data_IF_493519233871
#
_entry.id   IF_493519233871
#
_cell.length_a   1.000
_cell.length_b   1.000
_cell.length_c   1.000
_cell.angle_alpha   90.00
_cell.angle_beta   90.00
_cell.angle_gamma   90.00
#
_symmetry.space_group_name_H-M   'P 1'
#
loop_
_entity.id
_entity.type
_entity.pdbx_description
1 polymer ?
#
# COMPACT_ATOMS: atom_id res chain seq x y z
N UNK A 1 -3.92 17.42 -2.70
CA UNK A 1 -2.48 17.89 -3.82
C UNK A 1 -3.03 18.02 -4.79
N UNK A 2 -2.24 18.95 -5.70
CA UNK A 2 -2.78 19.30 -7.30
C UNK A 2 -1.34 19.25 -8.25
N UNK A 3 -1.15 18.48 -9.18
CA UNK A 3 0.20 18.34 -9.44
C UNK A 3 -0.34 18.17 -11.33
N UNK A 4 0.31 19.20 -11.79
CA UNK A 4 0.35 20.22 -13.17
C UNK A 4 0.81 19.60 -14.10
N UNK A 5 1.63 20.04 -15.50
CA UNK A 5 2.20 19.70 -16.65
C UNK A 5 3.58 19.81 -15.97
N UNK A 6 4.44 18.87 -16.27
CA UNK A 6 6.03 18.50 -15.73
C UNK A 6 5.89 18.73 -14.39
N UNK A 7 5.49 18.75 -13.79
CA UNK A 7 5.12 17.98 -11.68
C UNK A 7 5.73 16.92 -12.03
N UNK A 8 6.59 16.32 -11.08
CA UNK A 8 6.94 15.11 -10.48
C UNK A 8 7.19 14.45 -9.14
N UNK A 9 6.50 14.85 -8.35
CA UNK A 9 6.65 14.61 -6.67
C UNK A 9 6.82 13.08 -6.31
N UNK A 10 7.19 12.78 -5.58
CA UNK A 10 7.58 11.99 -4.94
C UNK A 10 7.12 11.89 -3.22
N UNK A 11 5.97 11.46 -3.52
CA UNK A 11 5.98 11.16 -1.86
C UNK A 11 5.82 9.88 -1.44
N UNK A 12 6.19 10.03 -0.22
CA UNK A 12 6.65 8.60 0.76
C UNK A 12 6.60 8.94 2.42
N UNK A 13 5.98 7.45 3.01
CA UNK A 13 5.59 7.17 4.60
C UNK A 13 4.98 8.73 4.50
N UNK A 14 3.41 8.82 4.43
CA UNK A 14 2.54 9.78 4.30
C UNK A 14 1.24 9.53 4.30
N UNK A 15 0.42 10.24 5.12
CA UNK A 15 -0.97 10.03 5.76
C UNK A 15 -1.58 11.13 5.03
N UNK A 16 -2.65 10.71 4.36
CA UNK A 16 -3.35 11.79 3.62
C UNK A 16 -5.08 11.14 4.31
N UNK A 17 -5.86 11.96 5.40
CA UNK A 17 -6.80 11.51 6.25
C UNK A 17 -8.07 13.07 5.71
N UNK A 18 -9.08 12.50 5.27
CA UNK A 18 -10.10 13.39 5.35
C UNK A 18 -10.42 14.55 4.15
N UNK A 19 -9.45 14.52 3.49
CA UNK A 19 -9.24 15.59 2.34
C UNK A 19 -10.30 15.68 1.63
N UNK A 20 -10.82 16.76 1.02
CA UNK A 20 -11.92 17.18 0.17
C UNK A 20 -11.68 18.15 -0.69
N UNK A 21 -12.51 17.87 -2.02
CA UNK A 21 -12.30 18.95 -3.24
C UNK A 21 -12.92 19.06 -4.21
N UNK A 22 -14.02 19.83 -4.60
CA UNK A 22 -14.98 20.22 -5.30
C UNK A 22 -14.94 19.56 -6.54
N UNK A 23 -14.06 19.43 -7.23
CA UNK A 23 -13.77 18.92 -8.79
C UNK A 23 -13.20 17.50 -8.88
N UNK A 24 -12.33 16.74 -8.62
CA UNK A 24 -11.41 16.28 -8.34
C UNK A 24 -9.90 15.93 -7.62
N UNK A 25 -9.96 14.62 -7.24
CA UNK A 25 -9.18 13.88 -6.25
C UNK A 25 -9.14 14.70 -5.32
N UNK A 26 -9.67 14.42 -3.66
CA UNK A 26 -9.77 14.52 -2.69
C UNK A 26 -8.80 14.84 -2.06
N UNK A 27 -7.84 13.81 -2.04
CA UNK A 27 -6.31 13.96 -1.85
C UNK A 27 -5.19 14.20 -2.87
N UNK A 28 -5.26 13.64 -3.99
CA UNK A 28 -4.80 13.98 -5.15
C UNK A 28 -5.32 13.89 -6.63
N UNK A 29 -4.88 15.28 -7.09
CA UNK A 29 -4.92 15.95 -8.60
C UNK A 29 -3.99 15.91 -9.44
N UNK A 30 -3.58 15.15 -10.09
CA UNK A 30 -2.58 14.81 -11.09
C UNK A 30 -2.83 15.19 -12.48
N UNK A 31 -2.57 16.07 -12.97
CA UNK A 31 -2.99 16.28 -14.62
C UNK A 31 -1.96 16.15 -15.34
N UNK A 32 -1.79 15.42 -16.32
CA UNK A 32 -0.36 15.46 -17.38
C UNK A 32 1.33 15.63 -16.90
N UNK A 33 0.92 14.67 -15.03
CA UNK A 33 1.92 15.10 -14.64
C UNK A 33 2.67 13.94 -14.10
N UNK A 34 3.58 13.47 -14.01
CA UNK A 34 4.42 12.05 -13.29
C UNK A 34 3.36 12.46 -11.55
N UNK A 35 3.97 11.31 -10.75
CA UNK A 35 3.72 11.37 -8.97
C UNK A 35 4.12 10.12 -8.75
N UNK A 36 5.29 9.62 -7.67
CA UNK A 36 5.43 8.69 -7.12
C UNK A 36 4.73 8.47 -5.77
N UNK A 37 3.76 7.56 -5.09
CA UNK A 37 4.03 6.82 -3.73
C UNK A 37 3.92 5.75 -3.35
N UNK A 38 5.07 5.91 -2.65
CA UNK A 38 5.73 4.61 -1.52
C UNK A 38 4.79 4.69 -0.06
N UNK A 39 4.68 3.50 0.30
CA UNK A 39 4.07 3.38 1.95
C UNK A 39 3.06 4.63 2.32
N UNK A 40 2.34 4.80 1.51
CA UNK A 40 1.03 6.16 1.75
C UNK A 40 -0.19 5.46 1.76
N UNK A 41 -0.83 5.82 2.95
CA UNK A 41 -2.14 5.86 3.34
C UNK A 41 -3.32 7.39 2.86
N UNK A 42 -4.07 6.87 2.19
CA UNK A 42 -5.16 7.54 1.85
C UNK A 42 -6.44 7.13 2.34
N UNK A 43 -6.95 7.83 2.77
CA UNK A 43 -7.84 7.54 3.74
C UNK A 43 -9.34 8.31 4.03
N UNK A 44 -10.34 8.50 4.01
CA UNK A 44 -11.43 8.64 3.85
C UNK A 44 -11.60 10.30 2.95
N UNK A 45 -10.76 10.05 2.43
CA UNK A 45 -10.63 11.13 1.34
C UNK A 45 -12.18 11.42 0.31
N UNK A 46 -12.43 12.72 0.17
CA UNK A 46 -13.72 12.84 -1.01
C UNK A 46 -13.75 14.10 -1.52
N UNK A 47 -14.69 13.86 -2.80
CA UNK A 47 -14.40 14.29 -4.18
C UNK A 47 -16.00 14.51 -4.03
N UNK A 48 -16.67 16.03 -5.06
CA UNK A 48 -17.61 15.83 -6.16
C UNK A 48 -17.72 15.62 -7.41
N UNK A 49 -16.74 15.38 -8.00
CA UNK A 49 -16.52 14.84 -9.08
C UNK A 49 -15.85 13.05 -8.92
N UNK A 50 -14.63 13.25 -10.14
CA UNK A 50 -14.09 11.74 -10.10
C UNK A 50 -12.38 11.73 -9.08
N UNK A 51 -12.45 10.58 -8.68
CA UNK A 51 -11.41 10.36 -8.44
C UNK A 51 -11.09 10.72 -6.48
N UNK A 52 -11.89 9.74 -5.68
CA UNK A 52 -12.24 10.36 -4.28
C UNK A 52 -11.13 10.63 -3.91
N UNK A 53 -9.90 9.57 -3.34
CA UNK A 53 -8.70 9.61 -3.36
C UNK A 53 -7.71 10.11 -4.30
N UNK A 54 -7.83 9.69 -5.66
CA UNK A 54 -6.79 10.39 -6.34
C UNK A 54 -7.65 9.87 -7.98
N UNK A 55 -7.17 11.59 -8.11
CA UNK A 55 -7.78 11.68 -10.21
C UNK A 55 -6.57 11.87 -10.51
N UNK A 56 -6.38 11.02 -11.84
CA UNK A 56 -5.46 10.65 -12.94
C UNK A 56 -5.61 11.44 -14.48
N UNK A 57 -5.24 12.47 -14.90
CA UNK A 57 -5.50 12.56 -16.37
C UNK A 57 -4.39 12.61 -17.30
N UNK A 58 -3.90 12.79 -18.39
CA UNK A 58 -3.20 12.99 -19.65
C UNK A 58 -3.97 13.95 -20.41
N UNK A 59 -2.76 14.94 -20.83
CA UNK A 59 -3.77 15.97 -21.95
C UNK A 59 -3.14 14.80 -23.26
N UNK A 60 -4.14 14.71 -24.44
CA UNK A 60 -4.48 14.26 -25.46
C UNK A 60 -2.73 13.81 -26.07
N UNK A 61 -1.91 14.69 -26.01
CA UNK A 61 -0.81 14.48 -27.00
C UNK A 61 0.83 13.45 -26.18
N UNK A 62 0.05 12.49 -24.88
CA UNK A 62 1.10 11.96 -23.89
C UNK A 62 0.38 10.56 -24.29
N UNK A 63 -0.88 10.46 -24.71
CA UNK A 63 -1.74 9.07 -24.91
C UNK A 63 -0.95 7.87 -25.57
N UNK A 64 0.29 8.46 -26.09
CA UNK A 64 0.72 7.84 -27.35
C UNK A 64 1.62 6.19 -26.59
N UNK A 65 1.82 6.41 -25.04
CA UNK A 65 2.75 5.36 -24.59
C UNK A 65 2.23 3.79 -24.10
N UNK A 66 1.17 3.08 -25.07
CA UNK A 66 0.66 2.17 -24.37
C UNK A 66 1.10 1.22 -24.89
N UNK A 67 1.26 0.46 -23.96
CA UNK A 67 1.17 -1.35 -24.20
C UNK A 67 2.89 -1.88 -24.17
N UNK A 68 3.96 -1.70 -23.39
CA UNK A 68 4.61 -2.79 -22.75
C UNK A 68 3.89 -3.09 -21.21
N UNK A 69 3.63 -4.81 -21.67
CA UNK A 69 3.97 -5.47 -20.09
C UNK A 69 5.59 -5.31 -19.86
N UNK A 70 5.76 -4.26 -18.28
CA UNK A 70 6.87 -4.00 -18.11
C UNK A 70 7.53 -5.25 -17.44
N UNK A 71 8.41 -6.10 -16.95
CA UNK A 71 8.99 -7.20 -16.16
C UNK A 71 8.57 -6.57 -14.56
N UNK A 72 8.31 -7.45 -13.68
CA UNK A 72 8.62 -7.01 -12.44
C UNK A 72 9.98 -6.12 -12.03
N UNK A 73 10.92 -6.80 -12.35
CA UNK A 73 12.27 -5.86 -12.26
C UNK A 73 12.70 -4.32 -13.03
N UNK A 74 11.78 -4.36 -13.91
CA UNK A 74 12.04 -3.42 -14.81
C UNK A 74 11.01 -2.20 -14.02
N UNK A 75 10.23 -2.37 -13.11
CA UNK A 75 8.99 -1.40 -12.75
C UNK A 75 9.54 -0.78 -11.74
N UNK A 76 10.66 -0.97 -11.03
CA UNK A 76 10.81 0.31 -10.10
C UNK A 76 12.33 1.16 -10.59
N UNK A 77 12.47 0.74 -11.52
CA UNK A 77 14.14 1.78 -11.44
C UNK A 77 13.35 2.64 -12.82
N UNK A 78 12.65 1.93 -14.39
CA UNK A 78 11.57 2.98 -15.03
C UNK A 78 10.57 3.19 -14.92
N UNK A 79 9.69 2.54 -13.63
CA UNK A 79 8.80 3.81 -13.09
C UNK A 79 10.10 5.33 -12.50
N UNK A 80 9.80 6.37 -12.26
CA UNK A 80 11.13 7.34 -12.27
C UNK A 80 11.16 7.69 -13.31
N UNK A 81 11.36 7.49 -14.70
CA UNK A 81 11.79 7.96 -15.68
C UNK A 81 10.74 7.98 -16.65
N UNK A 82 9.67 7.67 -16.81
CA UNK A 82 8.27 7.89 -17.58
C UNK A 82 7.79 8.83 -17.54
N UNK A 83 7.86 9.35 -16.31
CA UNK A 83 6.98 10.37 -15.52
C UNK A 83 5.43 10.13 -15.99
N UNK A 84 4.69 8.74 -15.33
CA UNK A 84 3.95 8.53 -15.09
C UNK A 84 3.52 7.90 -13.93
N UNK A 85 2.62 8.47 -13.22
CA UNK A 85 1.75 7.84 -11.87
C UNK A 85 1.88 6.85 -11.36
N UNK A 86 2.32 6.75 -10.18
CA UNK A 86 3.10 5.16 -9.36
C UNK A 86 2.25 5.66 -8.21
N UNK A 87 1.80 4.11 -7.41
CA UNK A 87 1.70 3.76 -6.29
C UNK A 87 2.01 2.59 -5.90
N UNK A 88 2.53 2.64 -5.00
CA UNK A 88 3.80 1.52 -4.80
C UNK A 88 3.22 1.26 -2.89
N UNK A 89 2.71 -0.04 -2.22
CA UNK A 89 2.50 -0.35 -1.09
C UNK A 89 2.02 0.79 -0.59
N UNK A 90 0.58 1.03 -1.04
CA UNK A 90 -0.05 2.02 -0.53
C UNK A 90 -1.42 1.59 -0.23
N UNK A 91 -1.98 2.40 0.94
CA UNK A 91 -3.30 1.92 1.27
C UNK A 91 -4.58 2.98 0.88
N UNK A 92 -5.38 2.69 0.20
CA UNK A 92 -6.80 3.19 -0.23
C UNK A 92 -7.18 2.97 0.47
N UNK A 93 -7.62 3.42 1.35
CA UNK A 93 -9.29 2.95 2.29
C UNK A 93 -10.65 3.72 2.79
N UNK A 94 -11.62 3.55 2.22
CA UNK A 94 -12.87 4.39 2.45
C UNK A 94 -13.43 6.11 1.54
N UNK A 95 -12.38 5.93 0.40
CA UNK A 95 -12.44 7.08 -0.08
C UNK A 95 -13.46 7.02 -0.89
N UNK A 96 -14.03 8.67 -0.51
CA UNK A 96 -15.52 8.49 -1.92
C UNK A 96 -15.64 9.89 -2.90
N UNK A 97 -15.93 9.12 -4.14
CA UNK A 97 -16.78 10.15 -5.04
C UNK A 97 -17.86 10.18 -4.70
N UNK A 98 -18.71 11.74 -4.33
CA UNK A 98 -19.78 11.74 -3.56
C UNK A 98 -21.02 11.39 -4.18
N UNK A 99 -20.85 12.48 -5.56
CA UNK A 99 -22.30 12.68 -6.32
C UNK A 99 -22.54 11.50 -6.84
N UNK A 100 -23.95 10.59 -7.46
CA UNK A 100 -24.10 9.94 -8.41
C UNK A 100 -23.78 9.32 -9.31
N UNK A 101 -22.70 10.32 -10.07
CA UNK A 101 -22.38 10.55 -11.60
C UNK A 101 -20.45 10.37 -10.88
N UNK A 102 -20.08 10.41 -9.69
CA UNK A 102 -19.08 10.58 -9.10
C UNK A 102 -18.43 8.97 -9.42
N UNK A 103 -16.67 8.91 -9.75
CA UNK A 103 -16.34 7.75 -10.28
C UNK A 103 -15.03 7.51 -9.81
N UNK A 104 -14.82 5.96 -9.32
CA UNK A 104 -13.75 5.63 -8.85
C UNK A 104 -13.17 6.36 -7.27
N UNK A 105 -13.96 6.06 -6.37
CA UNK A 105 -13.83 6.38 -4.94
C UNK A 105 -12.48 6.53 -4.58
N UNK A 106 -11.70 5.56 -5.25
CA UNK A 106 -10.03 5.04 -4.78
C UNK A 106 -9.18 5.93 -5.80
N UNK A 107 -9.42 5.82 -6.90
CA UNK A 107 -8.36 5.84 -7.98
C UNK A 107 -9.37 6.37 -9.22
N UNK A 108 -9.29 7.36 -10.12
CA UNK A 108 -10.03 7.82 -11.76
C UNK A 108 -8.64 7.74 -12.48
N UNK A 109 -8.82 7.09 -13.45
CA UNK A 109 -8.08 7.55 -14.82
C UNK A 109 -8.38 7.67 -15.61
N UNK A 110 -8.39 8.89 -16.43
CA UNK A 110 -9.02 9.98 -17.36
C UNK A 110 -7.73 9.45 -18.65
N UNK A 111 -8.00 9.15 -19.55
CA UNK A 111 -7.08 9.01 -20.95
C UNK A 111 -5.41 8.69 -20.52
N UNK A 112 -5.08 8.19 -19.08
CA UNK A 112 -3.79 8.30 -18.58
C UNK A 112 -3.42 6.88 -18.34
N UNK A 113 -2.28 6.97 -18.05
CA UNK A 113 -1.58 5.46 -17.33
C UNK A 113 -1.47 5.49 -15.86
N UNK A 114 -1.75 4.58 -15.31
CA UNK A 114 -1.12 4.47 -14.18
C UNK A 114 -0.64 3.25 -13.41
N UNK A 115 0.48 2.86 -12.70
CA UNK A 115 1.02 1.81 -11.78
C UNK A 115 0.78 1.83 -10.58
N UNK A 116 0.13 0.64 -10.12
CA UNK A 116 0.05 0.05 -9.03
C UNK A 116 0.30 -0.92 -8.29
N UNK A 117 1.47 -1.29 -8.00
CA UNK A 117 1.81 -2.33 -7.34
C UNK A 117 2.06 -2.73 -6.18
N UNK A 118 1.72 -4.03 -5.24
CA UNK A 118 1.45 -3.72 -3.78
C UNK A 118 0.69 -3.09 -2.99
N UNK A 119 -0.33 -2.62 -3.63
CA UNK A 119 -1.26 -1.61 -2.73
C UNK A 119 -2.71 -2.42 -2.22
N UNK A 120 -3.33 -2.11 -1.34
CA UNK A 120 -4.29 -2.51 -0.83
C UNK A 120 -5.31 -1.26 -1.34
N UNK A 121 -6.45 -1.34 -2.10
CA UNK A 121 -7.77 -0.44 -2.03
C UNK A 121 -9.39 -1.02 -1.98
N UNK A 122 -9.45 -0.35 -0.96
CA UNK A 122 -10.50 -1.13 -0.31
C UNK A 122 -11.36 -0.53 0.35
N UNK A 123 -12.85 -0.77 0.51
CA UNK A 123 -13.56 -0.09 0.62
C UNK A 123 -14.05 1.27 0.07
N UNK A 124 -13.70 1.87 -1.02
CA UNK A 124 -13.24 2.82 -1.55
C UNK A 124 -14.92 2.79 -2.31
N UNK A 125 -15.93 4.10 -2.49
CA UNK A 125 -17.28 4.06 -3.03
C UNK A 125 -16.79 5.21 -3.91
N UNK A 126 -17.98 4.99 -4.96
CA UNK A 126 -18.66 5.96 -5.75
C UNK A 126 -20.30 5.85 -5.78
N UNK A 127 -20.67 6.92 -6.89
CA UNK A 127 -22.05 6.85 -7.07
C UNK A 127 -22.64 5.26 -7.35
N UNK A 128 -21.80 4.11 -7.78
CA UNK A 128 -21.97 2.96 -8.19
C UNK A 128 -22.21 2.04 -6.98
N UNK A 129 -21.84 2.73 -5.69
CA UNK A 129 -21.60 2.20 -4.60
C UNK A 129 -19.76 1.03 -4.11
N UNK A 130 -20.04 0.43 -3.93
CA UNK A 130 -18.00 -0.17 -3.09
C UNK A 130 -17.44 -0.72 -4.26
N UNK A 131 -18.49 -1.04 -5.60
CA UNK A 131 -17.61 -2.27 -6.26
C UNK A 131 -16.15 -1.65 -6.49
N UNK A 132 -16.06 -2.92 -7.51
CA UNK A 132 -14.53 -3.04 -8.44
C UNK A 132 -14.33 -1.33 -9.00
N UNK A 133 -14.87 -1.19 -9.54
CA UNK A 133 -14.79 0.16 -9.90
C UNK A 133 -14.77 1.78 -9.48
N UNK A 134 -15.20 1.33 -8.07
CA UNK A 134 -15.04 2.34 -6.84
C UNK A 134 -13.80 2.14 -6.32
N UNK A 135 -13.04 1.02 -7.07
CA UNK A 135 -11.82 0.72 -6.17
C UNK A 135 -10.69 1.97 -7.53
N UNK A 136 -10.88 1.26 -8.39
CA UNK A 136 -10.59 1.70 -9.65
C UNK A 136 -11.21 1.59 -10.71
N UNK A 137 -10.89 3.34 -11.85
CA UNK A 137 -11.97 3.08 -12.46
C UNK A 137 -11.17 3.74 -13.76
N UNK A 138 -11.25 3.39 -15.33
CA UNK A 138 -10.67 3.68 -16.21
C UNK A 138 -11.79 4.17 -17.34
N UNK A 139 -10.80 5.78 -17.85
CA UNK A 139 -12.06 6.19 -18.39
C UNK A 139 -11.48 6.35 -19.69
N UNK A 140 -10.73 5.31 -20.05
CA UNK A 140 -9.75 5.51 -21.19
C UNK A 140 -8.67 5.17 -20.54
N UNK A 141 -7.32 5.00 -21.48
CA UNK A 141 -5.94 4.84 -20.99
C UNK A 141 -5.87 3.56 -20.37
N UNK A 142 -4.28 3.08 -19.76
CA UNK A 142 -4.23 1.81 -19.08
C UNK A 142 -3.67 1.80 -17.75
N UNK A 143 -3.35 0.72 -16.94
CA UNK A 143 -3.42 0.44 -15.35
C UNK A 143 -2.37 -0.79 -15.82
N UNK A 144 -1.42 -0.80 -15.39
CA UNK A 144 -0.41 -2.05 -15.02
C UNK A 144 -0.63 -2.46 -13.29
N UNK A 145 -1.13 -3.14 -12.96
CA UNK A 145 -1.85 -3.33 -11.97
C UNK A 145 -1.26 -5.18 -11.59
N UNK A 146 -0.08 -4.99 -10.39
CA UNK A 146 0.26 -6.35 -10.44
C UNK A 146 0.73 -6.27 -8.54
N UNK A 147 0.33 -7.68 -8.44
CA UNK A 147 0.34 -8.10 -6.44
C UNK A 147 -0.70 -7.10 -5.77
N UNK A 148 -1.48 -7.26 -5.92
CA UNK A 148 -2.13 -5.58 -5.51
C UNK A 148 -3.88 -6.54 -4.99
N UNK A 149 -4.18 -6.03 -3.19
CA UNK A 149 -5.23 -6.69 -3.09
C UNK A 149 -6.51 -5.18 -3.50
N UNK A 150 -7.47 -5.89 -4.56
CA UNK A 150 -8.89 -4.94 -4.72
C UNK A 150 -9.56 -5.81 -4.34
N UNK A 151 -10.81 -4.30 -3.50
CA UNK A 151 -11.90 -5.16 -3.17
C UNK A 151 -12.71 -5.41 -4.41
N UNK A 152 -13.51 -6.98 -4.31
CA UNK A 152 -14.10 -7.55 -5.70
C UNK A 152 -13.38 -7.31 -7.19
N UNK A 153 -12.04 -7.48 -6.80
CA UNK A 153 -11.27 -8.06 -7.91
C UNK A 153 -11.52 -8.84 -8.94
N UNK A 154 -12.23 -8.48 -10.16
CA UNK A 154 -12.44 -9.38 -11.36
C UNK A 154 -11.69 -9.87 -11.82
N UNK A 155 -9.90 -9.79 -11.94
CA UNK A 155 -9.51 -10.14 -13.22
C UNK A 155 -9.12 -9.21 -14.83
N UNK A 156 -10.64 -8.20 -14.10
CA UNK A 156 -10.46 -7.42 -15.97
C UNK A 156 -9.02 -6.48 -16.11
N UNK A 157 -8.77 -6.05 -15.13
CA UNK A 157 -7.70 -5.37 -15.17
C UNK A 157 -5.99 -5.92 -15.85
N UNK A 158 -6.09 -7.22 -15.33
CA UNK A 158 -5.19 -8.45 -15.77
C UNK A 158 -4.12 -7.77 -14.70
N UNK A 159 -2.75 -8.16 -14.89
CA UNK A 159 -1.92 -8.37 -14.08
C UNK A 159 -1.34 -9.59 -13.35
N UNK A 160 -0.38 -9.43 -12.72
CA UNK A 160 -0.02 -10.84 -11.69
C UNK A 160 -0.60 -10.56 -10.54
N UNK A 161 -0.83 -11.85 -9.56
CA UNK A 161 -1.06 -11.46 -8.26
C UNK A 161 -1.58 -10.83 -7.76
N UNK A 162 -2.73 -10.36 -8.17
CA UNK A 162 -3.73 -9.71 -7.85
C UNK A 162 -4.78 -10.51 -7.22
N UNK A 163 -5.24 -9.38 -6.18
CA UNK A 163 -6.19 -10.81 -5.25
C UNK A 163 -7.48 -9.38 -4.92
N UNK A 164 -8.93 -10.36 -4.60
CA UNK A 164 -10.07 -9.74 -3.92
C UNK A 164 -10.54 -9.85 -2.46
N UNK A 165 -9.51 -11.05 -2.35
CA UNK A 165 -10.03 -11.68 -0.52
C UNK A 165 -9.75 -10.89 0.46
N UNK A 166 -10.48 -10.79 1.05
CA UNK A 166 -10.02 -9.27 2.83
C UNK A 166 -8.94 -9.51 3.08
N UNK A 167 -8.40 -8.20 3.45
CA UNK A 167 -7.03 -8.04 3.46
C UNK A 167 -7.36 -8.54 5.19
N UNK A 168 -8.62 -8.52 5.73
CA UNK A 168 -8.24 -8.80 7.48
C UNK A 168 -7.57 -7.39 8.12
N UNK A 169 -7.87 -6.18 8.10
CA UNK A 169 -6.89 -5.44 9.11
C UNK A 169 -7.77 -5.21 10.41
N UNK A 170 -6.75 -4.87 11.38
CA UNK A 170 -6.94 -5.22 12.72
C UNK A 170 -8.40 -4.43 13.59
N UNK A 171 -8.49 -3.37 12.98
CA UNK A 171 -9.58 -2.84 12.89
C UNK A 171 -10.19 -1.23 12.14
N UNK A 172 -10.78 -1.50 11.04
CA UNK A 172 -10.85 -1.34 9.89
C UNK A 172 -11.70 -0.13 10.05
N UNK A 173 -12.12 0.01 11.09
CA UNK A 173 -13.57 1.51 11.18
C UNK A 173 -12.89 1.93 12.50
N UNK A 174 -11.99 1.52 13.53
CA UNK A 174 -11.77 2.11 14.45
C UNK A 174 -12.35 2.15 15.64
N UNK A 175 -12.27 2.83 16.81
CA UNK A 175 -12.93 2.87 18.30
C UNK A 175 -14.14 3.61 17.86
N UNK A 176 -14.38 4.69 16.55
CA UNK A 176 -15.86 5.49 16.13
C UNK A 176 -16.49 4.68 15.25
N UNK A 177 -15.90 3.84 15.37
CA UNK A 177 -17.01 2.82 14.32
C UNK A 177 -17.38 3.55 12.89
N UNK A 178 -16.29 4.29 12.48
CA UNK A 178 -16.71 5.32 11.34
C UNK A 178 -15.93 4.80 10.25
N UNK A 179 -15.93 4.03 9.27
CA UNK A 179 -14.55 3.97 8.74
C UNK A 179 -14.00 5.39 7.60
N UNK A 180 -12.79 5.43 7.29
CA UNK A 180 -11.81 6.60 6.94
C UNK A 180 -11.63 8.09 7.77
N UNK A 181 -11.73 7.60 9.32
CA UNK A 181 -11.54 8.31 10.18
C UNK A 181 -9.54 8.09 10.89
N UNK A 182 -9.39 9.18 11.88
CA UNK A 182 -7.98 8.82 11.99
C UNK A 182 -7.76 7.63 12.64
N UNK A 183 -8.47 7.04 13.94
CA UNK A 183 -8.94 5.86 14.62
C UNK A 183 -8.59 4.51 13.38
N UNK A 184 -8.77 4.86 12.73
CA UNK A 184 -8.90 3.17 11.72
C UNK A 184 -7.94 2.54 11.87
N UNK A 185 -7.20 1.41 12.46
CA UNK A 185 -6.15 0.71 12.16
C UNK A 185 -6.21 -0.12 11.21
N UNK A 186 -5.31 -0.13 9.95
CA UNK A 186 -5.61 -0.51 8.59
C UNK A 186 -4.24 -1.30 8.48
N UNK A 187 -3.62 -1.79 10.29
CA UNK A 187 -2.49 -2.83 9.60
C UNK A 187 -3.05 -4.23 9.52
N UNK A 188 -2.53 -5.34 9.35
CA UNK A 188 -2.85 -6.62 9.11
C UNK A 188 -3.00 -7.37 10.06
N UNK A 189 -4.57 -8.42 10.23
CA UNK A 189 -3.92 -9.49 11.55
C UNK A 189 -2.88 -10.59 10.86
N UNK A 190 -2.87 -11.69 11.79
CA UNK A 190 -1.70 -12.58 11.11
C UNK A 190 -2.50 -13.43 10.12
N UNK A 191 -3.70 -13.57 10.31
CA UNK A 191 -4.27 -14.67 9.09
C UNK A 191 -4.62 -13.54 7.77
N UNK A 192 -4.02 -12.44 7.49
CA UNK A 192 -4.56 -12.11 6.36
C UNK A 192 -3.65 -12.65 5.36
N UNK A 193 -4.81 -12.58 3.97
CA UNK A 193 -3.92 -13.10 2.77
C UNK A 193 -3.37 -12.02 2.13
N UNK A 194 -2.92 -11.13 2.69
CA UNK A 194 -2.07 -9.88 2.17
C UNK A 194 -0.75 -10.12 2.96
N UNK A 195 -0.44 -10.67 3.96
CA UNK A 195 1.21 -10.71 4.72
C UNK A 195 1.48 -12.02 3.59
N UNK A 196 2.78 -11.32 3.53
CA UNK A 196 4.22 -12.03 2.59
C UNK A 196 3.40 -12.67 1.03
N UNK A 197 2.72 -11.20 0.24
CA UNK A 197 2.32 -10.97 -0.31
C UNK A 197 1.98 -9.88 -1.54
N UNK A 198 3.30 -9.17 -1.30
CA UNK A 198 3.66 -8.27 -2.12
C UNK A 198 4.99 -8.59 -3.37
N UNK A 199 4.69 -7.48 -3.96
CA UNK A 199 5.66 -7.77 -4.98
C UNK A 199 7.70 -8.36 -4.59
N UNK A 200 8.31 -9.21 -4.68
CA UNK A 200 9.38 -9.44 -4.24
C UNK A 200 10.79 -9.06 -4.77
N UNK A 201 10.31 -7.91 -6.15
CA UNK A 201 10.84 -7.33 -6.52
C UNK A 201 11.10 -6.40 -5.96
N UNK A 202 10.37 -5.21 -5.77
CA UNK A 202 9.97 -4.19 -5.03
C UNK A 202 11.26 -3.58 -3.65
N UNK A 203 12.30 -4.01 -3.71
CA UNK A 203 13.16 -4.08 -2.32
C UNK A 203 14.10 -3.29 -2.69
N UNK A 204 14.23 -2.73 -3.82
CA UNK A 204 15.69 -1.81 -4.42
C UNK A 204 14.68 -0.25 -4.62
N UNK A 205 14.04 0.12 -3.48
CA UNK A 205 13.38 1.67 -3.96
C UNK A 205 14.11 2.83 -3.31
N UNK A 206 14.92 2.19 -1.55
CA UNK A 206 15.57 2.96 -0.99
C UNK A 206 14.67 3.46 -0.05
N UNK A 207 13.14 2.94 0.46
CA UNK A 207 12.15 2.85 1.42
C UNK A 207 12.23 1.49 2.34
N UNK A 208 13.27 1.65 3.11
CA UNK A 208 13.26 -0.11 3.41
C UNK A 208 12.18 -0.30 5.16
N UNK A 209 11.72 0.41 5.00
CA UNK A 209 11.15 0.75 6.03
C UNK A 209 9.13 0.91 5.71
N UNK A 210 8.28 0.04 6.58
CA UNK A 210 7.09 0.68 6.62
C UNK A 210 6.25 2.21 6.86
N UNK A 211 5.10 2.61 7.08
CA UNK A 211 4.87 3.37 7.48
C UNK A 211 4.78 3.75 9.34
N UNK A 212 5.04 2.24 9.97
CA UNK A 212 5.72 2.41 11.32
C UNK A 212 6.53 2.13 11.76
N UNK A 213 7.59 2.21 10.58
CA UNK A 213 9.44 1.96 10.98
C UNK A 213 9.95 0.73 10.84
N UNK A 214 8.49 -0.12 10.27
CA UNK A 214 8.91 -1.52 10.20
C UNK A 214 9.68 -2.71 9.19
N UNK A 215 10.98 -2.80 8.93
CA UNK A 215 11.56 -3.17 7.94
C UNK A 215 10.51 -4.03 6.78
N UNK A 216 10.52 -3.25 5.51
CA UNK A 216 9.26 -3.78 4.61
C UNK A 216 9.39 -5.62 4.29
N UNK A 217 10.68 -5.74 3.74
CA UNK A 217 10.79 -7.25 3.54
C UNK A 217 11.05 -8.23 5.31
N UNK A 218 10.21 -9.03 5.51
CA UNK A 218 9.69 -10.27 6.40
C UNK A 218 9.81 -11.16 5.82
N UNK A 219 10.25 -11.74 5.78
CA UNK A 219 10.03 -13.29 5.67
C UNK A 219 10.55 -13.51 4.26
N UNK A 220 11.34 -12.59 3.27
CA UNK A 220 11.86 -12.39 1.68
C UNK A 220 10.58 -11.86 1.23
N UNK A 221 9.78 -11.83 1.90
CA UNK A 221 8.74 -10.64 0.75
C UNK A 221 8.09 -9.27 1.64
N UNK A 222 7.42 -8.35 0.89
CA UNK A 222 6.75 -7.34 1.38
C UNK A 222 5.19 -7.71 1.64
N UNK A 223 4.45 -7.27 2.38
CA UNK A 223 2.90 -7.17 2.89
C UNK A 223 2.36 -6.04 1.23
N UNK A 224 0.71 -6.11 1.15
CA UNK A 224 0.35 -5.26 0.60
C UNK A 224 0.25 -4.48 0.95
N UNK A 225 0.19 -2.74 0.82
CA UNK A 225 -0.08 -1.70 1.46
C UNK A 225 0.90 -1.35 2.63
N UNK A 226 0.33 -0.51 2.88
CA UNK A 226 1.37 0.50 3.83
C UNK A 226 1.84 -0.14 5.03
N UNK A 227 1.56 -1.38 5.24
CA UNK A 227 2.22 -1.58 6.87
C UNK A 227 2.36 -2.79 6.70
N UNK A 228 3.73 -3.42 7.32
CA UNK A 228 4.39 -4.68 7.71
C UNK A 228 3.43 -5.42 8.68
N UNK A 229 2.92 -6.59 8.65
CA UNK A 229 2.49 -7.69 9.56
C UNK A 229 4.06 -8.48 9.93
N UNK A 230 3.63 -10.02 11.18
CA UNK A 230 4.72 -10.42 11.45
C UNK A 230 6.24 -10.59 11.83
N UNK A 231 5.83 -8.88 13.04
CA UNK A 231 6.98 -9.17 13.69
C UNK A 231 7.20 -10.50 14.68
N UNK A 232 8.28 -10.91 15.26
CA UNK A 232 8.04 -11.86 15.80
C UNK A 232 8.16 -13.32 14.89
N UNK A 233 7.38 -13.24 13.97
CA UNK A 233 7.14 -14.53 12.90
C UNK A 233 8.40 -14.80 12.11
N UNK A 234 9.49 -15.49 13.13
CA UNK A 234 10.68 -15.62 12.51
C UNK A 234 10.43 -17.05 11.59
N UNK A 235 9.71 -17.93 12.07
CA UNK A 235 9.93 -18.75 10.92
C UNK A 235 9.21 -19.01 9.31
N UNK A 236 8.12 -17.86 9.52
CA UNK A 236 7.71 -17.43 8.65
C UNK A 236 6.10 -18.08 8.15
N UNK A 237 5.77 -19.42 9.35
CA UNK A 237 4.46 -19.88 9.33
C UNK A 237 3.10 -19.32 9.88
N UNK A 238 2.94 -18.01 9.75
CA UNK A 238 2.15 -17.21 10.10
C UNK A 238 1.27 -17.01 11.52
N UNK A 239 2.20 -17.55 12.34
CA UNK A 239 1.77 -17.72 13.69
C UNK A 239 3.11 -16.96 14.55
N UNK A 240 3.03 -16.52 15.91
CA UNK A 240 3.82 -16.01 16.46
C UNK A 240 4.04 -16.60 17.74
N UNK A 241 4.60 -17.89 18.09
CA UNK A 241 5.07 -19.01 19.24
C UNK A 241 6.08 -19.30 19.47
N UNK A 242 6.18 -20.56 19.89
CA UNK A 242 7.80 -21.00 20.75
C UNK A 242 8.71 -21.48 19.60
N UNK A 243 8.47 -21.95 18.51
CA UNK A 243 9.33 -22.12 17.71
C UNK A 243 10.05 -20.89 17.01
N UNK A 244 9.04 -20.05 16.91
CA UNK A 244 9.93 -18.63 16.52
C UNK A 244 11.10 -18.08 17.72
N UNK A 245 10.43 -18.45 18.79
CA UNK A 245 11.50 -18.18 19.87
C UNK A 245 12.52 -18.81 20.29
N UNK A 246 12.45 -20.01 19.59
CA UNK A 246 13.61 -21.12 19.48
C UNK A 246 14.76 -20.14 19.22
N UNK A 247 14.50 -19.35 17.89
CA UNK A 247 15.84 -19.05 17.15
C UNK A 247 16.09 -17.58 18.02
N UNK A 248 15.59 -17.21 19.11
CA UNK A 248 15.81 -15.81 19.55
C UNK A 248 17.15 -15.81 19.78
N UNK A 249 17.49 -16.56 21.04
CA UNK A 249 19.54 -16.97 21.48
C UNK A 249 19.93 -16.54 20.05
N UNK A 250 20.00 -17.32 18.56
CA UNK A 250 20.73 -16.92 17.80
C UNK A 250 20.25 -15.65 17.15
N UNK A 251 19.59 -14.56 17.14
CA UNK A 251 19.21 -13.53 17.02
C UNK A 251 19.90 -12.40 18.16
N UNK A 252 19.97 -12.68 19.12
CA UNK A 252 20.09 -11.71 20.48
C UNK A 252 21.75 -11.33 20.18
N UNK A 253 21.78 -10.17 19.71
CA UNK A 253 23.11 -8.86 19.98
C UNK A 253 23.32 -8.78 21.37
N UNK A 254 22.23 -8.12 21.78
CA UNK A 254 22.71 -7.24 23.05
C UNK A 254 22.32 -5.62 22.94
N UNK A 255 22.43 -5.03 23.72
CA UNK A 255 22.29 -3.41 23.94
C UNK A 255 23.52 -3.14 22.98
N UNK A 256 23.15 -2.25 21.44
CA UNK A 256 24.09 -1.29 20.89
C UNK A 256 25.11 -2.28 20.14
N UNK A 257 24.46 -3.61 19.99
CA UNK A 257 25.58 -4.62 20.05
C UNK A 257 25.68 -5.14 18.16
N UNK A 258 25.00 -4.20 17.44
CA UNK A 258 24.43 -4.83 16.17
C UNK A 258 25.90 -4.84 15.08
N UNK A 259 25.47 -5.24 13.41
CA UNK A 259 23.69 -5.64 13.08
C UNK A 259 23.71 -7.29 13.72
N UNK A 260 22.53 -7.49 13.67
CA UNK A 260 21.97 -8.81 13.78
C UNK A 260 22.02 -9.40 12.23
N UNK A 261 21.87 -10.93 12.08
CA UNK A 261 22.24 -11.97 10.90
C UNK A 261 20.93 -11.19 10.19
N UNK A 262 20.83 -11.74 8.92
CA UNK A 262 19.33 -11.09 7.65
C UNK A 262 18.48 -11.52 8.09
N UNK A 263 18.29 -12.53 8.72
CA UNK A 263 16.76 -13.30 8.81
C UNK A 263 16.63 -12.60 10.56
N UNK A 264 16.76 -12.41 11.18
CA UNK A 264 16.73 -12.00 12.76
C UNK A 264 15.93 -10.59 12.62
N UNK A 265 15.25 -10.17 11.48
CA UNK A 265 14.82 -8.94 11.05
C UNK A 265 13.08 -9.06 11.67
N UNK A 266 13.00 -10.05 11.99
CA UNK A 266 11.59 -10.25 12.68
C UNK A 266 11.79 -10.40 13.83
N UNK A 267 12.49 -10.24 14.46
CA UNK A 267 13.21 -9.56 16.45
C UNK A 267 13.25 -8.21 16.59
N UNK A 268 14.26 -7.87 15.42
CA UNK A 268 14.78 -6.09 15.79
C UNK A 268 12.83 -4.87 15.38
N UNK A 269 12.12 -5.02 16.78
CA UNK A 269 11.19 -4.28 16.56
C UNK A 269 11.16 -2.55 16.91
N UNK A 270 12.27 -2.45 16.97
CA UNK A 270 12.56 -0.31 16.88
C UNK A 270 13.38 -0.26 16.02
N UNK A 271 14.33 -1.17 15.31
CA UNK A 271 15.19 -0.93 14.16
C UNK A 271 16.07 0.15 14.29
N UNK A 272 16.71 -0.75 15.64
CA UNK A 272 17.79 -0.02 16.09
C UNK A 272 19.62 -0.90 14.86
N UNK A 273 18.98 -2.11 14.97
CA UNK A 273 19.81 -3.15 14.06
C UNK A 273 20.77 -3.78 15.02
N UNK A 274 19.97 -3.67 16.11
CA UNK A 274 20.05 -5.11 17.31
C UNK A 274 19.04 -5.91 17.55
N UNK A 275 19.31 -6.62 18.31
CA UNK A 275 17.88 -7.85 19.16
C UNK A 275 18.53 -8.07 20.40
N UNK A 276 17.85 -7.37 21.55
CA UNK A 276 18.24 -7.18 23.24
C UNK A 276 16.26 -7.18 23.63
N UNK A 277 16.85 -6.50 24.91
CA UNK A 277 15.40 -6.62 25.75
C UNK A 277 14.62 -6.34 25.82
N UNK A 278 14.49 -4.76 24.71
CA UNK A 278 13.69 -4.10 24.56
C UNK A 278 12.81 -4.77 23.60
N UNK A 279 13.54 -5.49 22.63
CA UNK A 279 12.75 -6.46 21.77
C UNK A 279 12.39 -7.35 22.00
N UNK A 280 12.43 -8.29 23.08
CA UNK A 280 12.04 -9.65 24.15
C UNK A 280 10.49 -8.81 24.54
N UNK A 281 10.36 -7.74 24.98
CA UNK A 281 9.40 -7.36 25.32
C UNK A 281 8.41 -7.15 24.09
N UNK A 282 8.58 -6.45 22.90
CA UNK A 282 7.71 -6.28 21.60
C UNK A 282 7.73 -7.77 21.60
N UNK A 283 8.47 -8.57 21.30
CA UNK A 283 7.97 -9.97 21.16
C UNK A 283 7.07 -10.75 21.76
N UNK A 284 6.84 -10.55 22.99
CA UNK A 284 6.65 -11.03 24.15
C UNK A 284 4.74 -10.53 23.80
N UNK A 285 4.72 -9.53 22.90
CA UNK A 285 2.85 -8.87 22.82
C UNK A 285 2.32 -9.46 22.08
N UNK A 286 3.31 -9.94 20.95
CA UNK A 286 3.38 -10.25 19.41
C UNK A 286 2.72 -11.56 19.59
N UNK A 287 3.19 -12.49 20.27
CA UNK A 287 2.42 -13.82 20.77
C UNK A 287 1.32 -14.41 20.23
N UNK A 288 1.11 -15.27 19.67
CA UNK A 288 -0.68 -15.91 19.25
C UNK A 288 -1.15 -16.88 19.90
N UNK A 289 -0.54 -17.83 20.51
CA UNK A 289 -1.01 -19.20 21.35
C UNK A 289 -0.41 -18.30 22.67
N UNK A 290 -1.19 -19.28 23.74
CA UNK A 290 -0.53 -19.32 24.77
C UNK A 290 0.24 -20.71 25.35
#
# INVERSE_FOLDING_TARGET
>A
MYNDEGCNPTVYDSTFTGNSAEEYGGAFANRSAGMTMYNCVLRGNRTNGDGGAVYISSVPTRAGRTGAQLSPADNVDRARADGLPKLFNCTLYANLAETPSGRGGGIYVNESSVTLNSSILWANRDGAGTTESAQITLSGGAVSADYNCIRYWSGALGGTENTGQDPLFVDADGLDEMPGTSDDNLRLTLDSPSINAGDPGLQAAGYGTDLDGRPRILCDRIDRGAYEAGLGNYDCDTDVDLADFASWDTCMTGPDAGPYDDNCEAFDSEHDWDVDLEDFAAFQSELTEP
#
